data_IF_548623627054
#
_entry.id   IF_548623627054
#
_cell.length_a   1.000
_cell.length_b   1.000
_cell.length_c   1.000
_cell.angle_alpha   90.00
_cell.angle_beta   90.00
_cell.angle_gamma   90.00
#
_symmetry.space_group_name_H-M   'P 1'
#
loop_
_entity.id
_entity.type
_entity.pdbx_description
1 polymer ?
#
# COMPACT_ATOMS: atom_id res chain seq x y z
N UNK A 1 -23.37 -4.41 -17.72
CA UNK A 1 -23.80 -4.45 -16.49
C UNK A 1 -21.96 -4.02 -15.53
N UNK A 2 -22.03 -2.92 -14.73
CA UNK A 2 -21.15 -2.31 -14.09
C UNK A 2 -21.24 -3.86 -12.67
N UNK A 3 -20.26 -4.56 -12.99
CA UNK A 3 -19.69 -5.96 -12.05
C UNK A 3 -19.44 -5.20 -11.11
N UNK A 4 -19.60 -4.95 -9.92
CA UNK A 4 -18.95 -3.82 -8.89
C UNK A 4 -17.69 -4.93 -8.35
N UNK A 5 -16.49 -3.86 -8.35
CA UNK A 5 -14.84 -4.32 -8.57
C UNK A 5 -14.87 -5.50 -6.83
N UNK A 6 -15.20 -4.90 -6.21
CA UNK A 6 -14.99 -5.60 -5.03
C UNK A 6 -16.15 -6.97 -4.80
N UNK A 7 -17.34 -6.97 -5.85
CA UNK A 7 -17.80 -8.48 -5.92
C UNK A 7 -18.08 -9.02 -6.54
N UNK A 8 -16.77 -9.34 -7.37
CA UNK A 8 -16.22 -10.26 -8.15
C UNK A 8 -15.72 -11.45 -7.34
N UNK A 9 -15.34 -13.46 -7.29
CA UNK A 9 -15.34 -13.96 -6.83
C UNK A 9 -13.94 -13.72 -7.01
N UNK A 10 -13.38 -13.44 -7.46
CA UNK A 10 -10.92 -13.16 -7.47
C UNK A 10 -11.15 -12.49 -6.11
N UNK A 11 -11.88 -11.16 -6.25
CA UNK A 11 -11.47 -10.18 -4.95
C UNK A 11 -12.11 -11.48 -3.65
N UNK A 12 -12.92 -11.20 -3.93
CA UNK A 12 -13.64 -12.50 -2.37
C UNK A 12 -11.89 -13.46 -1.74
N UNK A 13 -11.81 -13.93 -2.96
CA UNK A 13 -10.86 -14.94 -2.17
C UNK A 13 -9.41 -14.05 -2.51
N UNK A 14 -9.04 -12.67 -2.84
CA UNK A 14 -7.90 -12.90 -2.55
C UNK A 14 -7.74 -11.59 -1.16
N UNK A 15 -8.94 -11.17 -0.70
CA UNK A 15 -9.48 -10.80 0.60
C UNK A 15 -9.50 -11.63 1.77
N UNK A 16 -10.11 -13.09 1.43
CA UNK A 16 -10.38 -14.25 2.49
C UNK A 16 -8.59 -14.57 2.46
N UNK A 17 -7.56 -14.34 1.29
CA UNK A 17 -6.16 -14.96 1.66
C UNK A 17 -5.21 -14.08 2.19
N UNK A 18 -5.29 -12.34 2.21
CA UNK A 18 -4.76 -11.50 3.12
C UNK A 18 -5.48 -11.42 4.46
N UNK A 19 -6.64 -12.17 4.72
CA UNK A 19 -6.74 -11.45 5.97
C UNK A 19 -5.83 -13.08 7.10
N UNK A 20 -6.63 -13.83 6.68
CA UNK A 20 -5.90 -15.35 6.47
C UNK A 20 -4.80 -15.33 6.91
N UNK A 21 -3.52 -14.62 6.54
CA UNK A 21 -2.19 -14.37 6.71
C UNK A 21 -1.76 -13.80 8.05
N UNK A 22 -2.31 -12.56 8.12
CA UNK A 22 -2.55 -11.67 9.56
C UNK A 22 -3.86 -10.95 9.38
N UNK A 23 -4.05 -10.57 10.76
CA UNK A 23 -5.04 -9.89 11.08
C UNK A 23 -4.32 -8.50 11.91
N UNK A 24 -2.94 -8.51 11.54
CA UNK A 24 -2.39 -6.82 12.63
C UNK A 24 -2.87 -5.97 10.77
N UNK A 25 -2.93 -5.07 11.45
CA UNK A 25 -3.13 -3.73 10.52
C UNK A 25 -2.20 -3.14 10.21
N UNK A 26 -1.74 -2.93 8.68
CA UNK A 26 -0.42 -2.36 8.63
C UNK A 26 -0.14 -1.16 9.11
N UNK A 27 -1.71 -0.25 8.97
CA UNK A 27 -1.44 1.33 8.75
C UNK A 27 -1.33 1.78 10.53
N UNK A 28 -1.73 1.13 11.35
CA UNK A 28 -1.38 1.06 12.86
C UNK A 28 -0.47 0.12 13.48
N UNK A 29 -0.24 -0.83 13.11
CA UNK A 29 0.15 -2.26 13.95
C UNK A 29 -0.58 -3.02 14.76
N UNK A 30 -1.74 -2.74 15.25
CA UNK A 30 -3.37 -3.20 16.09
C UNK A 30 -3.54 -4.39 15.27
N UNK A 31 -3.58 -5.53 16.18
CA UNK A 31 -4.94 -6.77 15.69
C UNK A 31 -6.15 -6.29 15.07
N UNK A 32 -7.13 -7.10 14.60
CA UNK A 32 -8.68 -7.09 14.74
C UNK A 32 -8.78 -6.40 13.21
N UNK A 33 -7.61 -6.31 12.15
CA UNK A 33 -8.13 -6.09 10.73
C UNK A 33 -8.97 -6.97 10.26
N UNK A 34 -10.11 -6.36 9.99
CA UNK A 34 -11.60 -7.10 8.92
C UNK A 34 -11.48 -6.83 7.95
N UNK A 35 -10.60 -5.63 7.39
CA UNK A 35 -10.48 -5.25 6.10
C UNK A 35 -9.58 -5.34 5.26
N UNK A 36 -9.36 -5.07 3.96
CA UNK A 36 -8.44 -4.91 3.13
C UNK A 36 -7.37 -3.94 2.61
N UNK A 37 -6.92 -2.67 2.69
CA UNK A 37 -6.42 -1.91 2.21
C UNK A 37 -5.64 -2.11 0.90
N UNK A 38 -5.94 -0.92 -0.23
CA UNK A 38 -4.71 -1.17 -1.43
C UNK A 38 -3.45 -0.15 -0.89
N UNK A 39 -2.77 -0.91 -0.79
CA UNK A 39 -0.88 0.18 -0.29
C UNK A 39 -0.79 0.78 -0.93
N UNK A 40 -1.22 0.91 -2.78
CA UNK A 40 -1.42 1.71 -3.69
C UNK A 40 -2.56 1.72 -4.26
N UNK A 41 -3.44 2.96 -3.83
CA UNK A 41 -5.00 3.28 -4.01
C UNK A 41 -5.09 3.12 -5.27
N UNK A 42 -6.75 2.39 -5.66
CA UNK A 42 -7.11 2.07 -6.71
C UNK A 42 -7.40 3.52 -8.24
N UNK A 43 -7.28 4.79 -7.14
CA UNK A 43 -7.51 5.63 -8.34
C UNK A 43 -5.93 6.51 -8.44
N UNK A 44 -4.59 5.74 -8.09
CA UNK A 44 -3.16 6.09 -8.40
C UNK A 44 -2.93 5.26 -9.27
N UNK A 45 -3.41 3.84 -9.67
CA UNK A 45 -3.55 2.69 -10.56
C UNK A 45 -3.29 1.60 -9.91
N UNK A 46 -3.26 2.01 -7.97
CA UNK A 46 -3.30 0.20 -7.80
C UNK A 46 -4.09 -1.61 -8.05
N UNK A 47 -3.25 -2.24 -8.40
CA UNK A 47 -4.21 -2.88 -8.79
C UNK A 47 -4.78 -4.40 -7.57
N UNK A 48 -5.68 -4.93 -7.59
CA UNK A 48 -6.25 -5.89 -6.60
C UNK A 48 -5.49 -7.42 -6.30
N UNK A 49 -4.14 -7.09 -6.64
CA UNK A 49 -3.68 -8.33 -6.56
C UNK A 49 -2.58 -8.00 -4.94
N UNK A 50 -2.46 -9.74 -4.73
CA UNK A 50 -2.52 -9.69 -3.29
C UNK A 50 -1.52 -8.93 -2.85
N UNK A 51 -0.33 -8.70 -3.76
CA UNK A 51 0.91 -7.56 -3.13
C UNK A 51 0.71 -6.62 -2.64
N UNK A 52 -0.24 -5.91 -3.51
CA UNK A 52 -0.62 -4.68 -3.26
C UNK A 52 -1.85 -4.28 -2.09
N UNK A 53 -1.89 -5.48 -1.59
CA UNK A 53 -3.26 -5.64 -0.83
C UNK A 53 -2.66 -5.90 0.91
N UNK A 54 -3.24 -5.47 1.95
CA UNK A 54 -2.68 -5.60 3.50
C UNK A 54 -3.75 -4.98 4.13
N UNK A 55 -3.92 -6.27 5.51
CA UNK A 55 -4.86 -6.04 6.29
C UNK A 55 -4.80 -4.64 7.55
N UNK A 56 -6.03 -4.27 7.15
CA UNK A 56 -6.36 -2.94 7.65
C UNK A 56 -7.74 -2.86 8.65
N UNK A 57 -7.67 -1.94 9.56
CA UNK A 57 -9.17 -1.72 10.49
C UNK A 57 -9.96 -1.21 8.87
N UNK A 58 -11.13 -1.17 9.09
CA UNK A 58 -12.32 -0.37 8.49
C UNK A 58 -11.99 1.12 8.60
N UNK A 59 -11.64 1.50 9.58
CA UNK A 59 -11.60 2.96 10.62
C UNK A 59 -9.94 3.21 9.75
N UNK A 60 -9.02 2.36 10.15
CA UNK A 60 -7.88 3.42 9.50
C UNK A 60 -7.71 3.31 7.99
N UNK A 61 -8.11 2.45 7.17
CA UNK A 61 -8.52 1.96 5.69
C UNK A 61 -9.04 3.74 5.38
N UNK A 62 -10.41 3.84 6.28
CA UNK A 62 -10.78 5.17 5.42
C UNK A 62 -10.16 6.15 5.98
N UNK A 63 -9.32 6.45 6.85
CA UNK A 63 -8.52 7.56 7.14
C UNK A 63 -7.77 7.83 6.46
N UNK A 64 -6.92 6.71 5.85
CA UNK A 64 -6.22 6.57 4.57
C UNK A 64 -6.90 7.07 3.47
N UNK A 65 -7.94 6.73 2.86
CA UNK A 65 -8.04 6.90 1.95
C UNK A 65 -7.24 7.00 0.57
N UNK A 66 -7.56 7.51 -0.27
CA UNK A 66 -6.68 7.93 -1.37
C UNK A 66 -5.29 8.34 -1.16
N UNK A 67 -4.62 8.25 0.25
CA UNK A 67 -3.33 8.55 0.56
C UNK A 67 -2.40 7.54 -0.30
N UNK A 68 -0.82 7.45 0.02
CA UNK A 68 -0.06 6.21 0.18
C UNK A 68 0.84 6.84 1.20
N UNK A 69 0.73 5.77 2.22
CA UNK A 69 0.97 5.95 3.90
C UNK A 69 2.34 4.87 3.89
N UNK A 70 3.57 6.00 3.97
CA UNK A 70 4.75 5.39 3.74
C UNK A 70 5.32 5.94 2.91
N UNK A 71 6.84 5.94 2.07
CA UNK A 71 7.91 6.35 1.21
C UNK A 71 7.50 6.12 -0.44
N UNK A 72 6.63 6.64 -1.29
CA UNK A 72 6.51 6.51 -2.58
C UNK A 72 7.57 6.22 -2.86
N UNK A 73 7.89 4.79 -3.46
CA UNK A 73 8.87 4.77 -3.94
C UNK A 73 9.04 5.11 -5.73
N UNK A 74 9.83 5.74 -6.51
CA UNK A 74 10.15 6.49 -7.68
C UNK A 74 9.57 5.28 -8.59
N UNK A 75 8.52 5.29 -9.53
CA UNK A 75 7.45 4.74 -10.13
C UNK A 75 8.56 4.27 -11.86
N UNK A 76 9.79 5.14 -11.60
CA UNK A 76 10.52 5.40 -13.29
C UNK A 76 11.87 5.42 -12.51
N UNK A 77 13.18 4.69 -13.86
CA UNK A 77 14.48 4.76 -13.74
C UNK A 77 14.84 6.49 -13.54
N UNK A 78 13.79 7.24 -14.18
CA UNK A 78 13.92 8.79 -14.20
C UNK A 78 13.68 8.86 -12.90
N UNK A 79 13.03 8.70 -12.27
CA UNK A 79 12.30 9.03 -11.15
C UNK A 79 13.26 8.50 -10.14
N UNK A 80 13.95 7.67 -10.27
CA UNK A 80 14.93 7.08 -9.30
C UNK A 80 16.46 7.36 -9.19
N UNK A 81 16.48 8.02 -10.37
CA UNK A 81 17.98 8.46 -10.82
C UNK A 81 17.89 10.10 -10.22
N UNK A 82 16.44 10.96 -10.21
CA UNK A 82 16.04 12.25 -9.72
C UNK A 82 16.44 11.69 -8.00
N UNK A 83 15.17 10.96 -7.28
CA UNK A 83 15.63 10.61 -5.85
C UNK A 83 17.43 10.47 -5.35
N UNK A 84 18.00 9.42 -6.40
CA UNK A 84 18.86 9.19 -5.87
C UNK A 84 20.22 10.42 -6.17
N UNK A 85 20.17 11.24 -6.74
CA UNK A 85 20.98 12.56 -6.89
C UNK A 85 20.40 13.91 -5.67
N UNK A 86 19.32 13.36 -5.32
CA UNK A 86 18.45 14.25 -4.26
C UNK A 86 18.76 14.18 -3.02
N UNK A 87 18.87 12.78 -2.79
CA UNK A 87 19.67 11.88 -1.33
C UNK A 87 21.10 12.02 -1.22
N UNK A 88 21.70 12.22 -2.08
CA UNK A 88 22.98 12.66 -2.32
C UNK A 88 23.46 14.09 -2.29
N UNK A 89 22.31 14.67 -2.68
CA UNK A 89 22.62 16.47 -2.06
C UNK A 89 22.36 16.73 -0.86
N UNK A 90 21.46 15.45 -0.53
CA UNK A 90 21.48 16.45 1.18
C UNK A 90 21.07 15.31 2.45
N UNK A 91 21.50 14.68 1.42
CA UNK A 91 21.81 13.22 2.90
C UNK A 91 23.38 13.24 2.72
N UNK A 92 23.89 12.71 1.86
CA UNK A 92 25.28 12.00 1.12
C UNK A 92 25.86 10.59 1.94
N UNK A 93 26.21 10.69 1.51
CA UNK A 93 27.28 9.55 2.62
C UNK A 93 27.96 10.52 3.81
N UNK A 94 27.03 10.56 4.96
CA UNK A 94 27.57 10.87 6.19
C UNK A 94 28.53 9.82 6.40
N UNK A 95 29.92 10.71 6.28
CA UNK A 95 31.49 9.67 6.18
C UNK A 95 31.79 10.24 7.65
N UNK A 96 30.95 10.34 8.91
CA UNK A 96 31.07 10.50 10.40
C UNK A 96 30.70 9.69 11.01
N UNK A 97 31.51 8.79 11.57
CA UNK A 97 31.01 8.22 12.47
C UNK A 97 31.14 6.56 12.29
#
# INVERSE_FOLDING_TARGET
MTTSRTGTNEWKKARARVLARSTVCHLCGLPGANEVDHVVPYSRGGGDNEENLRPAHRSCNRSKGARITGPVLPRTRAEVAVAMREWERTVGPSREW
#
